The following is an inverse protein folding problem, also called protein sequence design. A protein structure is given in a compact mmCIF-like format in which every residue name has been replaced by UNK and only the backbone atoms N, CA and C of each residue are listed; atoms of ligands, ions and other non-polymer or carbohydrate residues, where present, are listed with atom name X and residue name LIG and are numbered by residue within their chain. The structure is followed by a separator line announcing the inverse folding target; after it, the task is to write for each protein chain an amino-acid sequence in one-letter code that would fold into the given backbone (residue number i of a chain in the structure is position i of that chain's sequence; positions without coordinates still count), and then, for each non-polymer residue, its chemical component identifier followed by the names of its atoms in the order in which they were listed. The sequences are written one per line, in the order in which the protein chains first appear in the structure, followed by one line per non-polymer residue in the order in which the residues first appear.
data_IF_943883170947
#
_entry.id   IF_943883170947
#
_cell.length_a   1.000
_cell.length_b   1.000
_cell.length_c   1.000
_cell.angle_alpha   90.00
_cell.angle_beta   90.00
_cell.angle_gamma   90.00
#
_symmetry.space_group_name_H-M   'P 1'
#
loop_
_entity.id
_entity.type
_entity.pdbx_description
1 polymer ?
#
# COMPACT_ATOMS: atom_id res chain seq x y z
N UNK A 1 -21.55 2.65 6.13
CA UNK A 1 -20.60 2.82 5.26
C UNK A 1 -21.71 2.70 4.12
N UNK A 2 -22.13 3.17 2.84
CA UNK A 2 -22.82 2.49 1.81
C UNK A 2 -21.64 1.85 0.91
N UNK A 3 -21.59 1.16 0.39
CA UNK A 3 -20.65 0.17 -0.24
C UNK A 3 -20.88 0.63 -1.85
N UNK A 4 -20.01 0.99 -2.50
CA UNK A 4 -19.55 1.56 -3.83
C UNK A 4 -19.22 0.33 -5.20
N UNK A 5 -18.55 -0.62 -4.61
CA UNK A 5 -17.91 -1.41 -5.36
C UNK A 5 -17.01 -2.73 -4.90
N UNK A 6 -17.75 -3.94 -5.30
CA UNK A 6 -16.88 -4.99 -4.39
C UNK A 6 -16.16 -5.66 -5.81
N UNK A 7 -15.10 -6.66 -5.28
CA UNK A 7 -14.75 -7.37 -5.88
C UNK A 7 -13.79 -9.08 -5.08
N UNK A 8 -13.54 -9.70 -5.52
CA UNK A 8 -13.01 -10.82 -4.84
C UNK A 8 -12.15 -11.70 -5.50
N UNK A 9 -11.12 -12.05 -4.65
CA UNK A 9 -9.64 -13.02 -5.05
C UNK A 9 -9.78 -13.99 -4.41
N UNK A 10 -9.64 -15.16 -5.02
CA UNK A 10 -9.51 -16.90 -3.80
C UNK A 10 -8.30 -16.83 -3.95
N UNK A 11 -7.71 -17.53 -3.39
CA UNK A 11 -5.94 -18.04 -2.79
C UNK A 11 -6.28 -19.53 -2.38
N UNK A 12 -5.61 -20.20 -3.03
CA UNK A 12 -5.39 -21.78 -2.63
C UNK A 12 -3.63 -22.06 -2.67
N UNK A 13 -3.68 -22.91 -1.42
CA UNK A 13 -2.15 -23.47 -0.88
C UNK A 13 -1.69 -22.27 -0.17
N UNK A 14 -2.44 -21.54 0.48
CA UNK A 14 -1.49 -20.52 1.04
C UNK A 14 -0.01 -19.05 0.63
N UNK A 15 0.74 -19.52 1.60
CA UNK A 15 2.21 -18.63 1.51
C UNK A 15 2.82 -19.29 0.06
N UNK A 16 2.31 -20.38 -0.60
CA UNK A 16 3.12 -21.45 -1.54
C UNK A 16 2.03 -22.09 -2.55
N UNK A 17 1.08 -20.91 -3.09
CA UNK A 17 -0.07 -21.34 -3.48
C UNK A 17 -0.25 -20.14 -4.95
N UNK A 18 -1.36 -20.09 -4.84
CA UNK A 18 -1.65 -19.08 -5.99
C UNK A 18 -3.04 -18.39 -5.51
N UNK A 19 -3.46 -16.88 -6.15
CA UNK A 19 -3.99 -16.36 -6.34
C UNK A 19 -5.03 -16.17 -7.62
N UNK A 20 -6.29 -15.29 -7.66
CA UNK A 20 -6.73 -15.60 -8.66
C UNK A 20 -8.08 -14.49 -8.33
N UNK A 21 -8.16 -13.47 -8.87
CA UNK A 21 -9.38 -12.47 -8.99
C UNK A 21 -10.66 -13.06 -9.63
N UNK A 22 -11.81 -13.06 -9.56
CA UNK A 22 -12.94 -13.29 -9.81
C UNK A 22 -12.94 -13.35 -11.44
N UNK A 23 -12.71 -11.93 -12.02
CA UNK A 23 -12.53 -11.70 -13.10
C UNK A 23 -11.00 -11.86 -14.02
N UNK A 24 -10.19 -12.69 -13.62
CA UNK A 24 -9.01 -13.25 -14.22
C UNK A 24 -7.81 -11.86 -14.36
N UNK A 25 -8.16 -11.17 -13.95
CA UNK A 25 -7.46 -9.82 -14.21
C UNK A 25 -6.30 -9.86 -12.92
N UNK A 26 -6.15 -10.40 -11.81
CA UNK A 26 -5.13 -10.54 -11.20
C UNK A 26 -5.17 -12.15 -10.91
N UNK A 27 -3.82 -12.54 -11.20
CA UNK A 27 -3.45 -13.52 -11.24
C UNK A 27 -1.94 -14.23 -11.17
N UNK A 28 -1.68 -14.49 -9.87
CA UNK A 28 -0.08 -14.45 -9.76
C UNK A 28 0.12 -15.76 -9.00
N UNK A 29 1.17 -16.62 -9.15
CA UNK A 29 1.98 -17.52 -8.07
C UNK A 29 2.36 -16.73 -7.17
N UNK A 30 2.20 -17.29 -5.63
CA UNK A 30 3.08 -16.65 -4.70
C UNK A 30 3.49 -17.52 -3.50
N UNK A 31 4.84 -17.43 -3.36
CA UNK A 31 5.63 -18.23 -2.67
C UNK A 31 6.33 -17.11 -1.39
N UNK A 32 6.55 -18.23 -0.24
CA UNK A 32 7.62 -18.24 0.93
C UNK A 32 8.44 -17.21 0.38
N UNK A 33 8.99 -16.26 1.03
CA UNK A 33 10.28 -15.43 0.09
C UNK A 33 11.46 -16.05 1.55
N UNK A 34 12.56 -16.13 1.14
CA UNK A 34 13.83 -16.48 2.08
C UNK A 34 13.80 -16.16 3.27
N UNK A 35 13.50 -14.70 3.33
CA UNK A 35 13.29 -14.09 5.17
C UNK A 35 12.64 -15.12 5.89
N UNK A 36 11.36 -15.75 5.57
CA UNK A 36 10.32 -16.41 6.52
C UNK A 36 10.77 -17.77 5.92
N UNK A 37 11.94 -18.35 5.46
CA UNK A 37 11.99 -19.67 5.24
C UNK A 37 11.51 -20.32 4.49
N UNK A 38 11.47 -19.52 2.79
CA UNK A 38 11.43 -19.86 1.46
C UNK A 38 12.41 -20.23 0.61
N UNK A 39 12.05 -21.02 -0.20
CA UNK A 39 13.24 -21.33 -1.14
C UNK A 39 13.83 -20.42 -1.68
N UNK A 40 12.90 -19.52 -2.70
CA UNK A 40 13.43 -18.16 -3.17
C UNK A 40 12.67 -17.16 -3.50
N UNK A 41 13.17 -16.02 -4.00
CA UNK A 41 12.55 -14.47 -3.81
C UNK A 41 12.23 -14.51 -5.12
N UNK A 42 11.63 -15.36 -6.51
CA UNK A 42 11.19 -15.14 -7.49
C UNK A 42 9.75 -14.91 -7.99
N UNK A 43 9.04 -15.10 -6.58
CA UNK A 43 7.58 -15.15 -6.56
C UNK A 43 6.96 -14.01 -5.90
N UNK A 44 5.69 -13.54 -6.39
CA UNK A 44 4.72 -12.86 -5.27
C UNK A 44 4.55 -13.41 -3.68
N UNK A 45 4.61 -12.32 -3.34
CA UNK A 45 4.14 -12.43 -1.78
C UNK A 45 2.88 -12.06 -0.90
N UNK A 46 1.91 -11.99 -0.06
CA UNK A 46 1.13 -11.25 0.64
C UNK A 46 1.34 -10.46 0.86
N UNK A 47 3.01 -9.78 1.71
CA UNK A 47 3.57 -8.02 1.69
C UNK A 47 3.87 -7.48 0.46
N UNK A 48 3.66 -7.93 -0.58
CA UNK A 48 4.47 -7.78 -2.08
C UNK A 48 2.37 -6.92 -2.31
N UNK A 49 1.58 -8.13 -2.33
CA UNK A 49 0.05 -7.42 -2.51
C UNK A 49 -0.21 -6.46 -1.90
N UNK A 50 0.35 -6.51 -0.29
CA UNK A 50 -0.35 -5.44 0.42
C UNK A 50 0.02 -4.03 -0.07
N UNK A 51 1.27 -4.15 -0.39
CA UNK A 51 2.26 -3.30 -0.96
C UNK A 51 1.86 -2.36 -2.35
N UNK A 52 1.54 -3.10 -3.11
CA UNK A 52 0.86 -2.62 -4.59
C UNK A 52 -0.84 -1.95 -4.30
N UNK A 53 -1.20 -2.55 -3.30
CA UNK A 53 -2.78 -2.06 -3.00
C UNK A 53 -2.69 -0.70 -2.60
N UNK A 54 -1.83 -0.85 -1.19
CA UNK A 54 -1.35 0.79 -0.21
C UNK A 54 -0.80 1.36 -1.18
N UNK A 55 0.11 1.55 -1.64
CA UNK A 55 0.82 2.19 -2.99
C UNK A 55 -0.14 2.94 -4.12
N UNK A 56 -1.20 2.14 -4.72
CA UNK A 56 -2.11 2.58 -5.81
C UNK A 56 -3.37 3.16 -4.93
N UNK A 57 -3.94 2.70 -4.03
CA UNK A 57 -4.65 3.71 -3.27
C UNK A 57 -4.54 4.86 -2.52
N UNK A 58 -3.41 4.56 -2.40
CA UNK A 58 -2.92 6.15 -1.17
C UNK A 58 -2.18 7.70 -2.28
N UNK A 59 -1.77 6.63 -3.55
CA UNK A 59 -1.43 7.50 -4.70
C UNK A 59 -3.03 7.99 -5.91
N UNK A 60 -4.16 7.43 -5.27
CA UNK A 60 -5.07 7.80 -6.03
C UNK A 60 -5.74 9.05 -4.71
N UNK A 61 -5.71 8.65 -3.68
CA UNK A 61 -6.24 9.46 -2.70
C UNK A 61 -5.31 11.00 -2.66
N UNK A 62 -4.15 10.79 -2.89
CA UNK A 62 -3.05 12.09 -3.40
C UNK A 62 -3.39 12.66 -4.71
N UNK A 63 -3.69 11.96 -5.30
CA UNK A 63 -4.04 12.91 -6.54
C UNK A 63 -5.75 13.45 -6.59
N UNK A 64 -6.39 12.92 -5.76
CA UNK A 64 -7.78 13.30 -5.63
C UNK A 64 -7.60 14.68 -4.66
N UNK A 65 -6.78 14.81 -3.61
CA UNK A 65 -6.87 16.05 -2.97
C UNK A 65 -5.40 17.30 -3.45
N UNK A 66 -4.69 16.84 -5.04
CA UNK A 66 -4.38 17.18 -5.77
C UNK A 66 -5.25 18.48 -6.40
N UNK A 67 -5.66 17.77 -7.31
CA UNK A 67 -6.70 18.51 -7.81
C UNK A 67 -7.96 19.35 -7.05
N UNK A 68 -8.42 18.70 -6.34
CA UNK A 68 -9.16 19.86 -5.35
C UNK A 68 -8.79 20.74 -4.77
N UNK A 69 -7.38 21.06 -4.37
CA UNK A 69 -6.67 21.98 -4.18
C UNK A 69 -6.14 22.66 -5.14
N UNK A 70 -6.11 22.41 -6.61
CA UNK A 70 -6.18 22.97 -7.76
C UNK A 70 -3.98 23.33 -7.49
N UNK A 71 -3.82 21.87 -6.79
CA UNK A 71 -2.01 22.30 -7.20
C UNK A 71 -1.65 21.95 -8.46
N UNK A 72 -0.35 22.58 -8.19
CA UNK A 72 0.07 22.81 -9.62
C UNK A 72 1.49 21.39 -9.42
N UNK A 73 0.90 20.87 -8.48
CA UNK A 73 1.77 19.18 -8.49
C UNK A 73 1.91 18.36 -9.84
N UNK A 74 3.27 17.97 -9.97
CA UNK A 74 3.33 17.04 -10.58
C UNK A 74 3.35 15.79 -11.14
N UNK A 75 3.47 14.84 -11.42
CA UNK A 75 3.80 13.30 -11.25
C UNK A 75 3.98 13.19 -10.43
N UNK A 76 3.11 12.33 -9.22
CA UNK A 76 3.09 11.75 -8.30
C UNK A 76 3.97 9.90 -8.01
N UNK A 77 4.44 9.94 -7.17
CA UNK A 77 5.05 8.50 -6.89
C UNK A 77 4.82 8.16 -5.38
N UNK A 78 4.10 6.51 -5.20
CA UNK A 78 4.30 6.23 -3.75
C UNK A 78 5.25 4.63 -3.63
N UNK A 79 5.72 4.62 -3.18
CA UNK A 79 6.31 3.46 -2.58
C UNK A 79 6.16 3.37 -1.21
N UNK A 80 5.55 2.31 -1.10
CA UNK A 80 5.22 1.72 0.08
C UNK A 80 6.19 0.30 -0.09
N UNK A 81 6.70 0.14 1.47
CA UNK A 81 7.62 -0.33 2.02
C UNK A 81 6.64 -1.80 3.12
N UNK A 82 6.71 -2.62 2.91
CA UNK A 82 5.69 -3.49 4.23
C UNK A 82 6.23 -4.28 4.78
N UNK A 83 6.86 -4.16 6.07
CA UNK A 83 7.44 -5.34 6.95
C UNK A 83 6.93 -6.36 7.57
N UNK A 84 6.94 -7.29 7.80
CA UNK A 84 6.44 -8.46 8.30
C UNK A 84 7.38 -8.75 9.73
N UNK A 85 6.68 -9.17 10.97
CA UNK A 85 7.39 -9.44 12.16
C UNK A 85 6.93 -10.22 13.14
N UNK A 86 7.38 -10.78 14.63
CA UNK A 86 6.60 -11.37 15.08
C UNK A 86 6.27 -10.48 16.30
N UNK A 87 4.72 -10.65 16.66
CA UNK A 87 4.15 -9.66 17.92
C UNK A 87 4.63 -10.01 18.98
N UNK A 88 4.43 -9.55 20.28
CA UNK A 88 4.88 -10.01 21.54
C UNK A 88 3.74 -11.56 22.31
N UNK A 89 2.95 -11.31 21.79
CA UNK A 89 2.11 -12.22 21.47
C UNK A 89 2.16 -13.67 21.18
N UNK A 90 3.06 -13.84 20.09
CA UNK A 90 3.24 -14.76 18.99
C UNK A 90 2.12 -14.72 17.84
N UNK A 91 1.79 -13.44 17.63
CA UNK A 91 1.41 -13.65 16.20
C UNK A 91 2.34 -13.13 14.98
N UNK A 92 1.50 -12.47 14.26
CA UNK A 92 2.08 -11.96 13.26
C UNK A 92 1.90 -10.17 12.87
N UNK A 93 2.81 -9.08 12.38
CA UNK A 93 2.03 -8.43 12.64
C UNK A 93 3.16 -7.32 11.24
N UNK A 94 2.13 -6.43 10.68
CA UNK A 94 2.78 -5.81 9.55
C UNK A 94 3.30 -4.18 10.14
N UNK A 95 4.62 -3.23 9.69
CA UNK A 95 4.57 -1.79 9.39
C UNK A 95 4.93 -1.72 7.85
N UNK A 96 4.43 -0.51 8.08
CA UNK A 96 4.33 0.81 6.50
C UNK A 96 5.02 1.57 6.56
N UNK A 97 5.87 1.42 5.51
CA UNK A 97 6.60 3.07 5.30
C UNK A 97 6.42 3.12 3.79
N UNK A 98 5.67 4.59 3.90
CA UNK A 98 5.00 4.73 2.36
C UNK A 98 6.35 6.25 2.33
N UNK A 99 7.32 5.87 1.06
CA UNK A 99 7.65 7.08 0.63
C UNK A 99 7.25 8.04 -0.31
N UNK A 100 6.58 8.73 -0.18
CA UNK A 100 5.59 9.80 -1.38
C UNK A 100 6.56 11.23 -1.77
N UNK A 101 6.89 11.10 -3.06
CA UNK A 101 7.16 11.87 -3.90
C UNK A 101 6.07 13.03 -4.72
N UNK A 102 6.49 14.58 -4.40
CA UNK A 102 4.99 15.39 -5.34
C UNK A 102 6.04 16.31 -5.76
N UNK A 103 6.52 16.09 -6.62
CA UNK A 103 7.31 17.27 -7.42
C UNK A 103 6.47 18.34 -7.82
N UNK A 104 7.10 19.49 -8.15
CA UNK A 104 6.47 20.51 -8.82
C UNK A 104 5.98 21.80 -7.80
N UNK A 105 5.58 20.97 -6.65
CA UNK A 105 5.57 22.05 -5.40
C UNK A 105 5.96 22.08 -3.93
N UNK A 106 6.43 22.91 -3.26
CA UNK A 106 7.28 23.46 -2.30
C UNK A 106 6.75 22.13 -1.11
N UNK A 107 8.11 21.66 -0.83
CA UNK A 107 8.18 20.65 0.68
C UNK A 107 6.71 21.03 1.97
N UNK A 108 6.76 22.27 1.96
CA UNK A 108 5.49 22.38 3.00
C UNK A 108 4.41 22.45 2.02
N UNK A 109 4.05 22.30 1.00
CA UNK A 109 3.07 21.96 0.17
C UNK A 109 2.71 20.15 0.23
N UNK A 110 3.71 19.74 -0.47
CA UNK A 110 3.87 18.54 -0.66
C UNK A 110 3.49 17.48 1.36
N UNK A 111 4.19 17.93 1.70
CA UNK A 111 3.62 17.21 3.18
C UNK A 111 1.99 18.08 3.50
N UNK A 112 1.48 18.50 3.41
CA UNK A 112 -0.01 19.34 3.73
C UNK A 112 -1.15 17.92 2.39
N UNK A 113 -0.24 18.07 1.19
CA UNK A 113 -1.10 17.06 0.24
C UNK A 113 -0.99 15.93 0.60
N UNK A 114 -0.01 15.64 1.78
CA UNK A 114 0.17 13.61 1.83
C UNK A 114 -0.41 13.37 2.77
N UNK A 115 -0.50 14.95 3.95
CA UNK A 115 -1.25 14.33 4.89
C UNK A 115 -2.65 14.27 4.92
N UNK A 116 -3.11 14.97 3.96
CA UNK A 116 -4.68 15.17 3.43
C UNK A 116 -5.46 13.79 2.83
N UNK A 117 -3.55 12.99 1.99
CA UNK A 117 -3.92 12.03 1.46
C UNK A 117 -4.02 10.48 2.28
N UNK A 118 -3.48 10.99 3.69
CA UNK A 118 -3.34 10.14 4.76
C UNK A 118 -4.84 9.82 5.64
N UNK A 119 -5.60 10.92 5.64
CA UNK A 119 -6.49 11.18 6.13
C UNK A 119 -7.62 10.91 5.49
N UNK A 120 -8.01 10.32 3.75
CA UNK A 120 -9.32 10.16 3.32
C UNK A 120 -8.76 8.41 2.58
N UNK A 121 -7.38 8.41 2.18
CA UNK A 121 -7.12 7.08 1.57
C UNK A 121 -7.91 5.65 2.33
N UNK A 122 -8.56 5.04 1.74
CA UNK A 122 -9.35 4.14 2.41
C UNK A 122 -8.51 2.53 3.09
N UNK A 123 -6.74 2.72 2.68
CA UNK A 123 -6.09 1.54 3.11
C UNK A 123 -5.75 2.41 4.60
N UNK A 124 -5.30 3.22 4.11
CA UNK A 124 -4.63 4.39 6.08
C UNK A 124 -5.85 4.39 6.70
N UNK A 125 -6.90 3.92 6.48
CA UNK A 125 -8.17 4.09 7.54
C UNK A 125 -7.85 2.76 7.73
N UNK A 126 -8.13 1.70 7.32
CA UNK A 126 -7.64 0.46 7.79
C UNK A 126 -6.51 0.29 8.78
N UNK A 127 -5.71 1.15 8.59
CA UNK A 127 -4.40 0.76 9.29
C UNK A 127 -4.16 1.26 10.34
N UNK A 128 -4.94 2.94 10.20
CA UNK A 128 -4.72 4.01 11.42
C UNK A 128 -5.04 3.06 12.80
N UNK A 129 -4.24 3.72 13.82
CA UNK A 129 -4.61 2.85 14.84
C UNK A 129 -4.45 1.60 15.29
N UNK A 130 -3.98 1.11 14.53
CA UNK A 130 -3.78 -0.90 14.52
C UNK A 130 -2.19 -1.18 13.78
N UNK A 131 -1.68 -0.61 12.63
CA UNK A 131 -0.22 -0.75 12.83
C UNK A 131 0.25 0.20 12.37
N UNK A 132 1.80 0.56 12.78
CA UNK A 132 2.42 2.01 12.31
C UNK A 132 2.75 2.06 10.86
N UNK A 133 2.49 3.16 10.22
CA UNK A 133 2.42 3.72 8.95
C UNK A 133 3.95 5.02 9.20
N UNK A 134 5.01 5.02 8.67
CA UNK A 134 5.60 6.14 8.83
C UNK A 134 5.61 6.43 7.09
N UNK A 135 5.33 8.19 7.21
CA UNK A 135 5.13 8.98 5.90
C UNK A 135 6.70 9.58 5.56
N UNK A 136 7.36 9.54 4.61
CA UNK A 136 8.33 10.13 4.13
C UNK A 136 8.16 11.27 2.91
N UNK A 137 8.16 12.16 2.82
CA UNK A 137 7.72 13.74 1.88
C UNK A 137 9.04 13.85 1.17
N UNK A 138 9.17 13.62 -0.54
CA UNK A 138 10.06 14.27 -1.16
C UNK A 138 8.92 15.23 -2.24
N UNK A 139 9.83 16.20 -2.65
CA UNK A 139 9.10 17.07 -3.84
C UNK A 139 9.97 17.21 -5.12
N UNK A 140 11.20 16.47 -5.18
CA UNK A 140 12.30 16.20 -6.47
C UNK A 140 11.55 16.07 -7.69
#
# INVERSE_FOLDING_TARGET
MKTLYTTSVTATGGRDGHVKSDNGILELDVRTPKSLGGQNDDYANPEMLFAAGYAACFDSALNLMIRKSKSAAGETKVNAKVGIGQTENGGFGLEVELDVNVPGVSLEEAQSLVEQAHQVCPYSNATRNNIDVTLKVTNN
#
